data_IF_618521388085
#
_entry.id   IF_618521388085
#
_cell.length_a   1.000
_cell.length_b   1.000
_cell.length_c   1.000
_cell.angle_alpha   90.00
_cell.angle_beta   90.00
_cell.angle_gamma   90.00
#
_symmetry.space_group_name_H-M   'P 1'
#
loop_
_entity.id
_entity.type
_entity.pdbx_description
1 polymer ?
#
# COMPACT_ATOMS: atom_id res chain seq x y z
N UNK A 1 -14.55 7.35 -11.29
CA UNK A 1 -15.85 7.60 -10.36
C UNK A 1 -14.64 7.31 -9.31
N UNK A 2 -15.30 8.50 -8.39
CA UNK A 2 -15.20 8.57 -7.38
C UNK A 2 -15.58 7.09 -6.40
N UNK A 3 -14.77 5.86 -6.03
CA UNK A 3 -15.39 5.26 -4.77
C UNK A 3 -16.32 6.04 -3.78
N UNK A 4 -17.45 5.35 -3.03
CA UNK A 4 -17.93 5.98 -2.06
C UNK A 4 -17.43 5.65 -0.99
N UNK A 5 -16.64 4.68 -1.07
CA UNK A 5 -15.65 4.26 0.29
C UNK A 5 -14.29 5.30 0.35
N UNK A 6 -13.83 6.16 -0.74
CA UNK A 6 -12.68 7.13 -1.10
C UNK A 6 -13.06 7.79 0.29
N UNK A 7 -13.95 8.45 1.11
CA UNK A 7 -14.12 9.43 1.51
C UNK A 7 -13.64 8.81 3.42
N UNK A 8 -13.68 7.54 3.16
CA UNK A 8 -13.01 7.10 4.28
C UNK A 8 -11.28 7.27 4.43
N UNK A 9 -10.70 7.42 3.55
CA UNK A 9 -9.25 6.89 2.72
C UNK A 9 -9.01 8.41 3.27
N UNK A 10 -9.71 10.16 2.69
CA UNK A 10 -9.62 11.22 2.90
C UNK A 10 -9.52 11.29 4.54
N UNK A 11 -10.50 10.98 5.17
CA UNK A 11 -10.68 11.72 6.54
C UNK A 11 -9.72 11.17 7.53
N UNK A 12 -9.26 10.01 6.95
CA UNK A 12 -8.01 8.60 7.72
C UNK A 12 -6.62 8.90 7.37
N UNK A 13 -6.08 10.04 6.59
CA UNK A 13 -4.60 9.99 6.54
C UNK A 13 -3.78 9.47 7.36
N UNK A 14 -2.86 8.94 6.98
CA UNK A 14 -1.70 8.58 7.39
C UNK A 14 -0.79 9.20 8.24
N UNK A 15 -0.80 9.83 9.39
CA UNK A 15 0.26 10.87 10.00
C UNK A 15 1.40 9.70 10.64
N UNK A 16 1.58 8.76 10.82
CA UNK A 16 2.29 7.99 10.81
C UNK A 16 1.80 6.83 12.53
N UNK A 17 1.56 7.36 13.58
CA UNK A 17 0.98 6.96 14.88
C UNK A 17 -0.11 6.11 14.12
N UNK A 18 -1.18 6.11 13.67
CA UNK A 18 -2.40 5.48 13.20
C UNK A 18 -2.06 4.82 12.64
N UNK A 19 -1.00 3.58 11.94
CA UNK A 19 -1.07 3.15 10.73
C UNK A 19 -2.09 1.92 10.91
N UNK A 20 -1.93 1.27 12.09
CA UNK A 20 -2.59 0.15 12.14
C UNK A 20 -4.61 0.60 11.69
N UNK A 21 -5.27 1.73 12.14
CA UNK A 21 -6.34 2.13 11.92
C UNK A 21 -6.29 2.68 10.29
N UNK A 22 -5.33 3.37 9.71
CA UNK A 22 -5.19 3.44 8.21
C UNK A 22 -5.25 2.07 7.42
N UNK A 23 -4.21 1.40 7.95
CA UNK A 23 -4.04 -0.05 7.26
C UNK A 23 -5.40 -0.58 7.06
N UNK A 24 -6.00 -0.66 8.21
CA UNK A 24 -7.49 -1.26 8.50
C UNK A 24 -8.85 -0.73 7.14
N UNK A 25 -8.56 0.86 7.29
CA UNK A 25 -9.22 1.29 6.44
C UNK A 25 -8.98 1.73 4.85
N UNK A 26 -7.28 1.08 4.07
CA UNK A 26 -7.17 1.14 3.49
C UNK A 26 -7.38 -0.44 3.09
N UNK A 27 -7.01 -0.99 3.57
CA UNK A 27 -7.89 -2.72 2.77
C UNK A 27 -9.15 -2.92 2.66
N UNK A 28 -10.21 -1.90 3.47
CA UNK A 28 -11.58 -2.01 2.90
C UNK A 28 -11.64 -1.68 1.77
N UNK A 29 -11.43 -0.54 1.79
CA UNK A 29 -11.42 0.16 -0.12
C UNK A 29 -10.58 -0.87 -0.90
N UNK A 30 -9.62 -1.35 -0.93
CA UNK A 30 -8.92 -2.05 -1.92
C UNK A 30 -9.99 -3.32 -1.86
N UNK A 31 -10.39 -3.89 -0.57
CA UNK A 31 -11.33 -5.12 -0.96
C UNK A 31 -12.72 -5.07 -1.35
N UNK A 32 -13.01 -4.07 -1.63
CA UNK A 32 -14.04 -3.15 -1.99
C UNK A 32 -14.37 -2.98 -3.53
N UNK A 33 -12.76 -2.64 -3.55
CA UNK A 33 -12.74 -2.46 -5.33
C UNK A 33 -11.90 -3.50 -5.90
N UNK A 34 -11.84 -4.51 -5.48
CA UNK A 34 -11.25 -5.79 -5.85
C UNK A 34 -9.66 -5.80 -6.44
N UNK A 35 -9.31 -4.91 -5.86
CA UNK A 35 -7.48 -4.64 -5.46
C UNK A 35 -6.59 -5.09 -4.38
N UNK A 36 -7.34 -5.52 -3.94
CA UNK A 36 -6.15 -6.03 -2.28
C UNK A 36 -5.40 -7.09 -2.69
N UNK A 37 -5.61 -8.12 -3.70
CA UNK A 37 -4.61 -9.29 -4.29
C UNK A 37 -3.47 -8.86 -4.46
N UNK A 38 -3.17 -7.63 -5.25
CA UNK A 38 -1.89 -7.46 -5.47
C UNK A 38 -0.84 -6.63 -4.07
N UNK A 39 -1.47 -6.94 -3.02
CA UNK A 39 -0.52 -6.95 -1.71
C UNK A 39 -0.42 -8.01 -1.56
N UNK A 40 -0.77 -9.07 -1.51
CA UNK A 40 -0.37 -10.62 -1.34
C UNK A 40 0.22 -11.77 -2.21
N UNK A 41 -0.19 -11.30 -3.54
CA UNK A 41 -0.12 -12.30 -4.87
C UNK A 41 0.99 -11.39 -5.50
N UNK A 42 2.27 -12.25 -6.10
CA UNK A 42 2.92 -11.02 -7.02
C UNK A 42 2.53 -11.72 -8.26
N UNK A 43 3.51 -10.31 -8.71
CA UNK A 43 2.96 -10.03 -10.23
C UNK A 43 3.14 -11.15 -11.30
N UNK A 44 2.43 -10.94 -12.08
CA UNK A 44 2.64 -12.46 -13.44
C UNK A 44 4.07 -12.30 -13.96
N UNK A 45 4.22 -13.41 -14.20
CA UNK A 45 5.25 -13.45 -15.49
C UNK A 45 5.06 -12.67 -16.52
N UNK A 46 5.58 -11.73 -16.93
CA UNK A 46 5.81 -11.29 -18.81
C UNK A 46 5.33 -12.44 -19.84
N UNK A 47 4.27 -12.89 -20.62
CA UNK A 47 4.04 -13.87 -21.33
C UNK A 47 4.99 -13.22 -22.56
N UNK A 48 5.35 -14.64 -22.96
CA UNK A 48 5.84 -15.04 -24.07
C UNK A 48 5.27 -14.49 -25.57
N UNK A 49 5.75 -14.21 -26.81
CA UNK A 49 5.22 -13.92 -27.81
C UNK A 49 3.75 -14.50 -28.34
N UNK A 50 4.00 -16.10 -27.83
CA UNK A 50 3.25 -17.29 -28.06
C UNK A 50 2.01 -17.91 -27.29
N UNK A 51 1.98 -16.90 -25.93
CA UNK A 51 1.66 -16.74 -25.01
C UNK A 51 0.22 -16.89 -25.43
N UNK A 52 -1.06 -17.52 -24.44
CA UNK A 52 -2.22 -17.61 -24.55
C UNK A 52 -3.08 -16.30 -24.31
N UNK A 53 -3.73 -15.94 -24.70
CA UNK A 53 -4.60 -14.04 -24.46
C UNK A 53 -4.93 -14.10 -23.03
N UNK A 54 -5.27 -14.75 -22.30
CA UNK A 54 -5.57 -15.08 -20.88
C UNK A 54 -4.39 -14.87 -20.27
N UNK A 55 -2.93 -14.87 -20.72
CA UNK A 55 -1.76 -14.73 -19.70
C UNK A 55 -1.38 -13.11 -19.65
N UNK A 56 -1.59 -12.71 -21.22
CA UNK A 56 -1.47 -10.97 -21.04
C UNK A 56 -2.89 -10.33 -20.58
N UNK A 57 -3.90 -10.90 -20.43
CA UNK A 57 -5.36 -10.40 -19.49
C UNK A 57 -4.93 -10.04 -18.32
N UNK A 58 -4.43 -11.46 -17.73
CA UNK A 58 -3.76 -11.47 -16.49
C UNK A 58 -2.91 -11.05 -15.75
N UNK A 59 -2.10 -10.17 -16.84
CA UNK A 59 -0.80 -8.92 -16.28
C UNK A 59 -1.17 -8.23 -16.40
N UNK A 60 -2.12 -7.71 -17.32
CA UNK A 60 -2.59 -6.17 -17.51
C UNK A 60 -3.52 -5.97 -16.37
N UNK A 61 -4.39 -6.87 -16.02
CA UNK A 61 -5.65 -6.75 -14.72
C UNK A 61 -4.38 -6.56 -13.43
N UNK A 62 -2.90 -7.22 -13.29
CA UNK A 62 -2.48 -7.17 -11.85
C UNK A 62 -1.92 -5.86 -12.08
N UNK A 63 -1.39 -5.13 -13.03
CA UNK A 63 -0.50 -3.82 -13.28
C UNK A 63 -1.65 -2.75 -13.19
N UNK A 64 -2.77 -2.70 -13.74
CA UNK A 64 -4.04 -1.83 -13.51
C UNK A 64 -4.03 -2.04 -11.89
N UNK A 65 -4.64 -3.05 -11.21
CA UNK A 65 -4.99 -2.87 -9.80
C UNK A 65 -3.64 -2.60 -8.77
N UNK A 66 -2.53 -3.02 -9.46
CA UNK A 66 -1.43 -2.55 -8.71
C UNK A 66 -1.44 -0.62 -8.60
N UNK A 67 -1.21 -0.21 -9.90
CA UNK A 67 -1.39 0.64 -9.98
C UNK A 67 -2.60 1.59 -9.50
N UNK A 68 -3.63 1.50 -9.20
CA UNK A 68 -4.92 1.59 -8.40
C UNK A 68 -4.32 1.70 -6.74
N UNK A 69 -3.83 0.36 -6.55
CA UNK A 69 -3.54 0.33 -5.04
C UNK A 69 -2.16 1.41 -4.47
N UNK A 70 -1.68 1.27 -5.41
CA UNK A 70 -0.38 2.59 -5.52
C UNK A 70 -0.91 3.87 -4.87
N UNK A 71 -1.80 4.33 -6.25
CA UNK A 71 -2.66 5.72 -6.04
C UNK A 71 -3.41 5.76 -4.64
N UNK A 72 -4.13 4.87 -4.12
CA UNK A 72 -5.39 4.48 -3.18
C UNK A 72 -3.60 4.91 -1.66
N UNK A 73 -2.75 4.17 -2.05
CA UNK A 73 -1.43 4.29 -0.65
C UNK A 73 -1.12 5.73 -0.87
N UNK A 74 -0.63 5.69 -1.37
CA UNK A 74 -0.21 7.38 -1.93
C UNK A 74 -1.05 8.52 -1.26
N UNK A 75 -2.49 8.66 -1.93
CA UNK A 75 -3.40 9.80 -2.02
C UNK A 75 -3.80 10.11 -0.36
N UNK A 76 -3.81 8.37 0.52
CA UNK A 76 -3.81 8.68 2.04
C UNK A 76 -2.75 8.77 2.81
N UNK A 77 -1.74 9.14 1.90
CA UNK A 77 -0.68 9.98 3.26
C UNK A 77 -0.50 11.27 3.19
N UNK A 78 0.01 11.79 4.49
CA UNK A 78 0.63 12.71 4.12
C UNK A 78 1.32 13.55 3.64
N UNK A 79 1.49 14.55 2.80
CA UNK A 79 2.34 15.13 2.29
C UNK A 79 3.76 15.39 2.73
N UNK A 80 4.27 15.44 3.95
CA UNK A 80 5.63 14.64 4.53
C UNK A 80 6.04 13.39 4.29
N UNK A 81 5.18 12.40 4.33
CA UNK A 81 5.25 10.94 3.94
C UNK A 81 5.29 10.60 2.68
N UNK A 82 4.52 11.42 2.16
CA UNK A 82 4.92 11.20 0.64
C UNK A 82 6.20 11.56 -0.22
N UNK A 83 6.46 12.53 0.17
CA UNK A 83 8.05 12.91 -0.02
C UNK A 83 9.30 12.25 0.19
N UNK A 84 9.04 11.42 1.83
CA UNK A 84 10.07 10.43 2.19
C UNK A 84 9.74 9.09 1.49
N UNK A 85 8.95 8.84 0.24
CA UNK A 85 9.02 7.59 -0.19
C UNK A 85 8.42 8.05 -1.83
N UNK A 86 9.40 8.69 -2.71
CA UNK A 86 8.75 9.08 -3.73
C UNK A 86 9.45 7.77 -5.16
N UNK A 87 10.21 7.22 -4.19
CA UNK A 87 11.05 6.01 -5.16
C UNK A 87 10.33 4.81 -5.16
N UNK A 88 9.20 4.51 -5.17
CA UNK A 88 8.96 3.08 -4.71
C UNK A 88 8.35 2.51 -6.13
N UNK A 89 8.18 1.16 -6.55
CA UNK A 89 8.07 0.36 -7.83
C UNK A 89 6.44 -0.03 -7.68
N UNK A 90 5.95 -0.65 -7.10
CA UNK A 90 4.82 -1.47 -6.47
C UNK A 90 3.73 -1.24 -4.77
N UNK A 91 2.89 -1.39 -4.90
CA UNK A 91 1.95 -1.13 -3.62
C UNK A 91 2.22 -2.16 -2.22
N UNK A 92 2.53 -3.52 -2.99
CA UNK A 92 3.21 -4.08 -2.29
C UNK A 92 4.35 -3.50 -1.39
N UNK A 93 5.70 -3.20 -1.89
CA UNK A 93 6.96 -2.84 -1.60
C UNK A 93 6.40 -1.59 -0.62
N UNK A 94 5.48 -0.46 -0.78
CA UNK A 94 5.49 0.65 -0.25
C UNK A 94 4.91 0.54 1.29
N UNK A 95 3.37 -1.15 0.87
CA UNK A 95 3.42 -1.14 2.37
C UNK A 95 4.46 -1.80 3.51
N UNK A 96 5.36 -2.69 2.86
CA UNK A 96 6.01 -3.06 3.25
C UNK A 96 6.71 -2.33 4.02
N UNK A 97 7.36 -1.66 3.16
CA UNK A 97 8.68 -0.46 3.63
C UNK A 97 8.02 0.76 4.88
N UNK A 98 6.88 0.52 4.96
CA UNK A 98 6.36 1.47 6.09
C UNK A 98 6.08 0.64 7.10
N UNK A 99 5.62 -0.59 7.18
CA UNK A 99 5.89 -1.69 8.14
C UNK A 99 6.97 -1.52 8.92
N UNK A 100 8.06 -1.79 7.99
CA UNK A 100 9.59 -1.48 8.40
C UNK A 100 10.37 -0.40 9.16
N UNK A 101 9.87 0.38 8.31
CA UNK A 101 9.88 2.35 9.15
C UNK A 101 9.34 2.15 10.32
N UNK A 102 7.95 1.68 10.73
CA UNK A 102 7.37 1.21 12.45
C UNK A 102 8.07 1.11 13.33
N UNK A 103 8.44 -0.64 12.79
CA UNK A 103 9.00 -1.54 13.85
C UNK A 103 10.98 -0.84 14.06
N UNK A 104 11.16 0.11 13.39
CA UNK A 104 12.07 0.59 13.14
C UNK A 104 12.04 1.69 13.94
N UNK A 105 11.29 2.52 13.96
CA UNK A 105 10.77 3.34 15.26
C UNK A 105 10.38 3.43 16.73
N UNK A 106 9.66 1.99 16.74
CA UNK A 106 9.27 1.47 17.80
C UNK A 106 10.28 0.90 18.70
N UNK A 107 11.67 0.14 17.70
CA UNK A 107 12.67 -0.36 18.45
C UNK A 107 13.66 0.33 19.18
N UNK A 108 13.57 1.85 18.43
CA UNK A 108 14.67 2.81 19.05
C UNK A 108 14.49 3.59 19.87
N UNK A 109 12.26 3.55 20.21
CA UNK A 109 11.97 4.41 21.27
C UNK A 109 12.20 2.87 22.79
N UNK A 110 12.48 1.74 22.35
CA UNK A 110 12.09 0.60 23.67
C UNK A 110 13.60 0.91 24.46
N UNK A 111 14.92 0.93 23.88
CA UNK A 111 15.55 1.69 24.79
C UNK A 111 15.64 2.95 25.93
N UNK A 112 14.49 3.99 25.42
CA UNK A 112 14.58 5.00 25.63
C UNK A 112 13.89 4.88 26.80
N UNK A 113 12.92 4.32 26.96
CA UNK A 113 11.94 4.52 27.98
C UNK A 113 12.31 3.34 29.15
N UNK A 114 13.12 2.64 29.16
CA UNK A 114 13.79 1.74 29.99
C UNK A 114 14.55 2.58 30.65
N UNK A 115 15.33 3.52 30.37
CA UNK A 115 16.32 4.23 31.16
C UNK A 115 15.79 5.24 31.85
N UNK A 116 14.63 5.84 31.48
CA UNK A 116 13.48 6.58 32.48
C UNK A 116 12.27 6.07 33.99
N UNK A 117 13.32 4.74 33.63
CA UNK A 117 12.49 3.58 34.89
C UNK A 117 13.65 4.01 35.85
#
# INVERSE_FOLDING_TARGET
MSSPLSVILTQNKLTGENFNDWKRNLLIVLNFEKHSFVLTQPRPPTPAIDAPDRDFVALERWDNSNLSAMCYIRATMSNVLQKQHEEHQTARQIMDNWRKCLVNKLSRLRPMLSKVS
#
